data_IF_321542080026
#
_entry.id   IF_321542080026
#
_cell.length_a   1.000
_cell.length_b   1.000
_cell.length_c   1.000
_cell.angle_alpha   90.00
_cell.angle_beta   90.00
_cell.angle_gamma   90.00
#
_symmetry.space_group_name_H-M   'P 1'
#
loop_
_entity.id
_entity.type
_entity.pdbx_description
1 polymer ?
#
# COMPACT_ATOMS: atom_id res chain seq x y z
N UNK A 1 30.75 1.48 12.15
CA UNK A 1 29.89 1.74 12.04
C UNK A 1 29.17 3.08 11.96
N UNK A 2 29.19 3.98 13.47
CA UNK A 2 29.27 5.03 14.44
C UNK A 2 29.70 6.04 13.52
N UNK A 3 31.55 5.63 13.70
CA UNK A 3 32.29 6.60 12.84
C UNK A 3 32.30 7.26 11.58
N UNK A 4 31.57 6.19 10.70
CA UNK A 4 31.45 6.22 9.30
C UNK A 4 29.91 7.24 8.96
N UNK A 5 29.26 6.96 10.01
CA UNK A 5 27.74 7.57 9.83
C UNK A 5 28.24 9.09 10.46
N UNK A 6 28.83 9.21 11.17
CA UNK A 6 29.35 10.34 11.81
C UNK A 6 30.21 11.27 10.34
N UNK A 7 30.90 10.84 9.87
CA UNK A 7 31.86 10.97 8.73
C UNK A 7 30.82 11.52 7.62
N UNK A 8 29.55 10.71 7.54
CA UNK A 8 28.78 10.67 6.70
C UNK A 8 28.03 11.71 6.19
N UNK A 9 27.40 12.09 7.57
CA UNK A 9 26.75 13.64 7.90
C UNK A 9 27.62 14.79 7.82
N UNK A 10 28.81 14.47 8.42
CA UNK A 10 29.70 15.73 8.63
C UNK A 10 30.08 16.14 7.24
N UNK A 11 30.35 15.15 6.52
CA UNK A 11 30.57 15.85 5.09
C UNK A 11 29.54 16.55 4.21
N UNK A 12 28.39 16.06 4.61
CA UNK A 12 27.19 16.57 4.09
C UNK A 12 26.95 18.19 4.42
N UNK A 13 27.25 18.48 5.89
CA UNK A 13 27.42 19.44 6.28
C UNK A 13 28.45 20.61 6.12
N UNK A 14 29.59 20.17 5.77
CA UNK A 14 30.58 20.92 5.34
C UNK A 14 30.36 21.60 3.95
N UNK A 15 29.25 21.22 3.44
CA UNK A 15 28.57 21.90 1.84
C UNK A 15 26.71 22.25 2.34
N UNK A 16 26.75 22.66 3.28
CA UNK A 16 25.02 23.26 3.73
C UNK A 16 24.09 22.18 3.35
N UNK A 17 24.41 20.78 2.98
CA UNK A 17 23.87 19.84 2.94
C UNK A 17 22.94 18.68 4.08
N UNK A 18 22.25 18.62 4.22
CA UNK A 18 21.20 17.39 4.79
C UNK A 18 20.55 16.31 4.26
N UNK A 19 20.89 14.99 4.63
CA UNK A 19 20.28 13.65 3.90
C UNK A 19 18.89 13.82 4.09
N UNK A 20 17.61 13.83 3.65
CA UNK A 20 16.56 13.36 3.48
C UNK A 20 16.03 12.02 3.17
N UNK A 21 16.62 11.31 1.99
CA UNK A 21 16.67 10.25 1.71
C UNK A 21 18.18 9.75 1.68
N UNK A 22 18.28 8.02 2.36
CA UNK A 22 19.18 7.81 2.59
C UNK A 22 19.02 6.12 1.81
N UNK A 23 20.45 6.01 0.95
CA UNK A 23 20.29 4.45 0.79
C UNK A 23 21.28 3.86 1.16
N UNK A 24 20.80 2.90 1.53
CA UNK A 24 21.86 1.63 2.58
C UNK A 24 21.94 0.40 1.44
N UNK A 25 23.41 -0.08 1.49
CA UNK A 25 23.53 -1.64 0.17
C UNK A 25 24.05 -2.33 1.52
N UNK A 26 23.49 -3.36 1.29
CA UNK A 26 24.22 -4.68 2.32
C UNK A 26 24.89 -5.53 1.09
N UNK A 27 25.85 -5.85 1.66
CA UNK A 27 26.54 -6.93 0.65
C UNK A 27 27.12 -8.32 1.90
N UNK A 28 26.75 -9.76 1.17
CA UNK A 28 26.74 -10.88 2.54
C UNK A 28 28.11 -11.10 1.82
N UNK A 29 28.59 -12.32 2.13
CA UNK A 29 30.16 -12.99 1.93
C UNK A 29 30.08 -13.39 0.59
N UNK A 30 28.65 -14.00 0.28
CA UNK A 30 28.57 -15.10 -1.27
C UNK A 30 27.67 -14.04 -1.84
N UNK A 31 28.53 -12.59 -2.48
CA UNK A 31 27.85 -11.40 -3.08
C UNK A 31 26.68 -11.49 -3.17
N UNK A 32 25.57 -12.11 -1.77
CA UNK A 32 24.20 -11.09 -1.49
C UNK A 32 24.21 -9.94 -1.73
N UNK A 33 22.99 -9.46 -2.06
CA UNK A 33 22.88 -8.12 -2.19
C UNK A 33 21.32 -7.83 -1.59
N UNK A 34 21.43 -6.50 -0.40
CA UNK A 34 20.03 -5.74 -0.25
C UNK A 34 19.91 -4.67 -0.54
N UNK A 35 19.11 -3.70 -0.93
CA UNK A 35 19.38 -2.47 -0.91
C UNK A 35 18.04 -2.10 -0.86
N UNK A 36 18.14 -0.97 -0.09
CA UNK A 36 17.04 -0.01 0.13
C UNK A 36 17.32 2.01 0.77
N UNK A 37 15.74 2.03 0.48
CA UNK A 37 16.02 3.82 0.63
C UNK A 37 15.38 3.60 2.00
N UNK A 38 15.83 4.76 2.73
CA UNK A 38 15.31 5.06 3.78
C UNK A 38 14.39 6.45 3.65
N UNK A 39 13.50 7.17 4.69
CA UNK A 39 13.17 8.33 4.23
C UNK A 39 13.42 9.10 5.74
N UNK A 40 13.55 10.44 6.15
CA UNK A 40 13.29 11.11 7.16
C UNK A 40 12.79 12.10 6.94
N UNK A 41 11.52 11.98 7.97
CA UNK A 41 10.44 13.45 7.53
C UNK A 41 11.30 14.83 7.82
N UNK A 42 12.60 14.95 8.41
CA UNK A 42 12.91 15.69 8.70
C UNK A 42 14.72 15.74 7.40
N UNK A 43 16.03 15.64 8.49
CA UNK A 43 16.92 14.99 8.15
C UNK A 43 17.68 14.12 8.88
N UNK A 44 18.46 13.01 8.17
CA UNK A 44 19.36 12.23 8.95
C UNK A 44 20.55 12.78 9.83
N UNK A 45 20.40 12.23 11.00
CA UNK A 45 21.28 12.64 11.74
C UNK A 45 22.14 11.33 12.27
N UNK A 46 24.18 11.08 12.60
CA UNK A 46 24.38 10.11 12.31
C UNK A 46 23.66 8.57 13.49
N UNK A 47 23.14 9.17 14.04
CA UNK A 47 22.20 8.14 15.25
C UNK A 47 21.08 7.19 14.32
N UNK A 48 20.12 8.02 13.51
CA UNK A 48 19.62 7.70 12.61
C UNK A 48 19.63 6.60 11.42
N UNK A 49 21.04 7.15 11.08
CA UNK A 49 21.39 6.26 9.95
C UNK A 49 22.10 4.80 10.22
N UNK A 50 22.83 4.71 11.53
CA UNK A 50 23.25 3.77 12.35
C UNK A 50 22.07 2.64 12.95
N UNK A 51 21.13 3.63 12.88
CA UNK A 51 19.47 2.63 13.71
C UNK A 51 18.69 1.98 11.87
N UNK A 52 18.73 2.77 11.05
CA UNK A 52 18.38 2.45 9.35
C UNK A 52 19.41 1.15 9.15
N UNK A 53 20.65 1.02 9.21
CA UNK A 53 21.66 0.19 8.51
C UNK A 53 20.91 -1.12 9.68
N UNK A 54 21.38 -0.77 11.12
CA UNK A 54 21.03 -2.07 12.07
C UNK A 54 19.27 -2.77 11.56
N UNK A 55 18.40 -1.82 11.37
CA UNK A 55 17.14 -2.65 11.04
C UNK A 55 17.37 -3.05 9.61
N UNK A 56 17.63 -3.17 8.71
CA UNK A 56 17.65 -3.59 7.53
C UNK A 56 18.87 -4.70 8.10
N UNK A 57 20.03 -4.83 8.44
CA UNK A 57 20.67 -6.06 8.67
C UNK A 57 19.60 -6.81 9.73
N UNK A 58 19.08 -6.50 10.31
CA UNK A 58 18.38 -7.47 11.44
C UNK A 58 16.79 -8.02 10.61
N UNK A 59 16.37 -7.86 10.22
CA UNK A 59 15.80 -7.93 8.94
C UNK A 59 16.12 -8.91 7.91
N UNK A 60 16.96 -8.19 7.54
CA UNK A 60 17.69 -8.85 6.37
C UNK A 60 18.48 -10.39 6.78
N UNK A 61 18.49 -10.39 7.39
CA UNK A 61 19.84 -11.17 8.25
C UNK A 61 18.73 -12.55 8.57
N UNK A 62 17.36 -13.02 8.58
CA UNK A 62 16.51 -13.37 8.78
C UNK A 62 16.04 -14.40 7.15
N UNK A 63 16.16 -13.40 6.49
CA UNK A 63 16.27 -13.90 5.19
C UNK A 63 17.26 -13.87 3.71
N UNK A 64 17.68 -13.12 3.71
CA UNK A 64 18.88 -12.80 2.30
C UNK A 64 19.78 -13.23 2.72
N UNK A 65 20.55 -13.03 3.82
CA UNK A 65 22.23 -13.34 4.42
C UNK A 65 21.93 -14.76 4.67
N UNK A 66 22.27 -15.56 4.65
CA UNK A 66 22.57 -16.49 4.95
C UNK A 66 24.13 -16.92 5.38
N UNK A 67 25.09 -16.41 5.48
CA UNK A 67 26.53 -16.41 5.34
C UNK A 67 27.43 -15.28 6.27
N UNK A 68 26.47 -14.08 6.23
CA UNK A 68 26.65 -13.25 6.97
C UNK A 68 27.24 -11.86 6.12
N UNK A 69 27.27 -11.00 6.59
CA UNK A 69 27.32 -9.41 5.82
C UNK A 69 28.49 -9.25 5.78
N UNK A 70 29.44 -8.88 4.74
CA UNK A 70 31.08 -8.60 4.16
C UNK A 70 30.99 -7.47 4.14
N UNK A 71 29.53 -6.36 4.07
CA UNK A 71 30.28 -4.75 3.61
C UNK A 71 28.29 -4.22 4.07
N UNK A 72 29.10 -2.67 3.98
CA UNK A 72 27.67 -2.29 4.27
C UNK A 72 27.84 -0.56 3.76
N UNK A 73 27.67 -0.52 2.49
CA UNK A 73 27.35 1.17 2.05
C UNK A 73 26.30 2.08 2.25
N UNK A 74 26.77 3.25 2.24
CA UNK A 74 25.86 4.49 2.33
C UNK A 74 25.94 5.64 2.16
N UNK A 75 24.90 5.81 1.17
CA UNK A 75 25.19 7.21 0.52
C UNK A 75 23.39 8.13 0.63
N UNK A 76 23.95 9.12 -0.06
CA UNK A 76 22.47 10.08 0.28
C UNK A 76 21.83 9.73 -1.20
N UNK A 77 20.34 9.45 -1.32
CA UNK A 77 19.72 9.12 -2.13
C UNK A 77 18.96 10.88 -2.46
N UNK A 78 18.64 11.22 -1.72
CA UNK A 78 18.28 12.83 -1.98
C UNK A 78 18.69 13.50 -0.78
N UNK A 79 19.24 14.97 -1.30
CA UNK A 79 19.82 15.88 0.01
C UNK A 79 18.74 17.14 -0.34
N UNK A 80 18.72 17.79 0.89
CA UNK A 80 18.41 19.70 0.58
C UNK A 80 19.23 20.23 1.57
N UNK A 81 19.05 21.64 1.14
CA UNK A 81 19.76 22.81 1.75
C UNK A 81 19.62 22.69 3.39
N UNK A 82 20.55 22.66 4.11
CA UNK A 82 20.42 22.66 5.70
C UNK A 82 19.79 23.85 6.17
N UNK A 83 19.49 24.67 5.33
CA UNK A 83 18.57 26.16 5.67
C UNK A 83 17.10 25.89 5.51
N UNK A 84 16.72 24.82 5.14
CA UNK A 84 15.41 24.45 4.87
C UNK A 84 14.74 23.60 6.38
N UNK A 85 15.84 23.25 6.72
CA UNK A 85 15.68 22.30 7.97
C UNK A 85 16.09 22.94 8.81
N UNK A 86 16.24 24.54 9.41
CA UNK A 86 16.92 24.75 10.59
C UNK A 86 15.39 24.77 11.29
N UNK A 87 15.64 24.84 12.27
CA UNK A 87 14.38 25.27 13.39
C UNK A 87 14.09 26.30 13.39
N UNK A 88 12.69 27.06 12.89
CA UNK A 88 12.05 28.29 12.66
C UNK A 88 11.64 28.75 14.23
N UNK A 89 12.31 29.81 14.58
CA UNK A 89 12.06 30.30 15.91
C UNK A 89 10.46 30.19 16.70
N UNK A 90 9.92 30.40 15.48
CA UNK A 90 8.09 30.15 14.71
C UNK A 90 7.32 29.26 14.25
N UNK A 91 6.95 28.02 14.77
CA UNK A 91 6.56 26.81 13.70
C UNK A 91 6.69 25.73 14.17
N UNK A 92 5.16 24.91 13.75
CA UNK A 92 5.88 23.27 13.68
C UNK A 92 6.86 22.42 13.00
N UNK A 93 7.73 22.78 12.51
CA UNK A 93 8.60 21.88 11.80
C UNK A 93 8.06 19.90 12.22
N UNK A 94 8.53 18.64 11.21
CA UNK A 94 7.81 17.60 11.58
C UNK A 94 8.60 17.37 13.59
N UNK A 95 7.76 17.43 13.87
CA UNK A 95 7.84 16.61 15.31
C UNK A 95 9.11 15.74 15.54
N UNK A 96 9.87 15.87 15.67
CA UNK A 96 11.02 15.22 15.89
C UNK A 96 10.56 13.68 17.19
N UNK A 97 9.86 14.46 18.21
CA UNK A 97 9.02 13.63 19.11
C UNK A 97 8.29 12.71 18.60
N UNK A 98 7.42 12.66 18.10
CA UNK A 98 6.83 11.92 16.79
C UNK A 98 7.37 11.13 16.10
N UNK A 99 8.19 11.50 15.54
CA UNK A 99 9.41 10.51 14.65
C UNK A 99 10.40 9.44 15.61
N UNK A 100 10.60 10.12 16.72
CA UNK A 100 11.49 9.23 17.83
C UNK A 100 10.06 7.54 18.28
N UNK A 101 9.02 8.17 18.60
CA UNK A 101 8.22 7.34 19.42
C UNK A 101 7.62 6.38 17.93
N UNK A 102 7.37 6.83 16.82
CA UNK A 102 7.12 5.61 15.79
C UNK A 102 8.05 4.67 15.67
N UNK A 103 9.72 5.69 15.23
CA UNK A 103 10.96 4.74 14.95
C UNK A 103 10.88 3.64 16.78
N UNK A 104 10.61 4.07 17.96
CA UNK A 104 10.21 3.17 18.66
C UNK A 104 9.56 2.21 19.12
N UNK A 105 8.42 1.85 18.63
CA UNK A 105 6.98 1.24 18.30
C UNK A 105 7.75 0.09 17.21
N UNK A 106 8.38 0.83 16.14
CA UNK A 106 8.81 -0.37 15.02
C UNK A 106 9.96 -1.35 15.83
N UNK A 107 10.97 -0.66 16.59
CA UNK A 107 11.67 -0.82 17.46
C UNK A 107 11.46 -2.49 18.23
N UNK A 108 10.45 -2.08 18.73
CA UNK A 108 9.53 -2.95 20.01
C UNK A 108 8.84 -4.35 18.96
N UNK A 109 7.90 -3.63 17.89
CA UNK A 109 6.85 -4.52 17.63
C UNK A 109 7.18 -4.84 15.56
N UNK A 110 7.99 -4.43 15.41
CA UNK A 110 8.88 -5.17 14.19
C UNK A 110 8.77 -4.08 12.90
N UNK A 111 9.67 -3.83 11.84
CA UNK A 111 9.78 -2.68 11.06
C UNK A 111 8.26 -2.14 10.50
N UNK A 112 7.39 -3.49 10.67
CA UNK A 112 6.18 -3.66 9.62
C UNK A 112 4.95 -3.00 10.65
N UNK A 113 4.93 -2.60 11.86
CA UNK A 113 4.25 -2.23 12.77
C UNK A 113 3.45 -0.85 12.41
N UNK A 114 4.24 0.00 11.92
CA UNK A 114 3.85 1.44 11.61
C UNK A 114 4.11 1.42 10.30
N UNK A 115 2.64 2.05 9.86
CA UNK A 115 3.04 2.46 8.30
C UNK A 115 2.26 3.60 7.97
N UNK A 116 2.35 4.16 6.46
CA UNK A 116 2.02 5.49 5.91
C UNK A 116 0.91 4.36 4.60
N UNK A 117 -0.09 4.78 4.28
CA UNK A 117 -0.93 4.53 3.50
C UNK A 117 -0.97 5.25 2.13
N UNK A 118 -0.63 5.16 1.37
CA UNK A 118 -0.49 5.57 0.15
C UNK A 118 -1.12 5.03 -1.05
N UNK A 119 -1.64 5.63 -2.08
CA UNK A 119 -2.32 5.72 -3.35
C UNK A 119 -1.71 5.47 -4.30
N UNK A 120 -1.36 3.93 -4.55
CA UNK A 120 -0.75 3.20 -5.78
C UNK A 120 -2.31 2.90 -6.92
N UNK A 121 -1.74 2.73 -8.37
CA UNK A 121 -2.44 2.37 -9.40
C UNK A 121 -3.21 0.92 -9.41
N UNK A 122 -3.90 0.57 -10.14
CA UNK A 122 -4.54 -0.50 -10.60
C UNK A 122 -5.82 -0.94 -10.97
N UNK A 123 -6.62 -2.17 -11.17
CA UNK A 123 -8.09 -1.97 -11.11
C UNK A 123 -8.75 -2.57 -10.31
N UNK A 124 -7.81 -2.99 -9.43
CA UNK A 124 -9.09 -3.28 -7.71
C UNK A 124 -8.36 -2.47 -6.91
N UNK A 125 -9.59 -1.89 -6.17
CA UNK A 125 -9.05 -0.88 -4.88
C UNK A 125 -8.60 -1.57 -4.10
N UNK A 126 -8.50 -2.22 -3.49
CA UNK A 126 -7.57 -3.27 -2.76
C UNK A 126 -6.11 -3.33 -2.90
N UNK A 127 -6.07 -3.02 -4.19
CA UNK A 127 -4.50 -2.99 -4.86
C UNK A 127 -4.17 -1.81 -5.07
N UNK A 128 -4.77 -0.37 -4.85
CA UNK A 128 -4.66 0.98 -4.91
C UNK A 128 -4.26 1.25 -3.32
N UNK A 129 -4.78 0.51 -2.44
CA UNK A 129 -4.27 0.95 -1.09
C UNK A 129 -3.17 -0.32 -0.73
N UNK A 130 -1.58 0.72 -0.35
CA UNK A 130 -0.56 0.71 -0.16
C UNK A 130 -0.02 1.03 1.14
N UNK A 131 0.10 -0.37 2.02
CA UNK A 131 0.56 0.60 3.32
C UNK A 131 2.27 0.20 3.32
N UNK A 132 2.96 1.17 2.92
CA UNK A 132 4.48 1.13 3.31
C UNK A 132 4.86 1.54 4.64
N UNK A 133 5.95 1.11 5.29
CA UNK A 133 6.41 1.06 6.27
C UNK A 133 7.16 2.57 6.84
N UNK A 134 6.93 2.82 7.97
CA UNK A 134 6.90 4.21 8.29
C UNK A 134 8.36 4.51 8.08
N UNK A 135 8.96 5.52 7.72
CA UNK A 135 10.63 5.60 6.84
C UNK A 135 10.52 4.72 5.85
N UNK A 136 10.36 4.43 5.19
CA UNK A 136 10.01 3.42 3.71
C UNK A 136 9.65 4.49 2.85
N UNK A 137 10.79 4.37 1.89
CA UNK A 137 10.38 5.63 0.30
C UNK A 137 8.94 4.38 -0.21
N UNK A 138 8.00 5.42 -0.67
CA UNK A 138 6.99 4.80 -1.09
C UNK A 138 7.21 3.81 -2.69
N UNK A 139 7.39 2.60 -2.81
CA UNK A 139 7.22 2.10 -4.16
C UNK A 139 5.97 1.69 -4.48
N UNK A 140 4.93 1.66 -5.30
CA UNK A 140 3.58 1.53 -5.92
C UNK A 140 4.64 0.47 -7.02
N UNK A 141 3.91 -0.61 -6.82
CA UNK A 141 3.63 -1.71 -8.05
C UNK A 141 3.31 -1.52 -8.82
N UNK A 142 2.29 -0.45 -9.36
CA UNK A 142 1.09 -0.20 -10.49
C UNK A 142 1.37 1.34 -10.29
N UNK A 143 2.01 1.88 -10.84
CA UNK A 143 2.31 3.19 -11.04
C UNK A 143 0.59 4.09 -11.30
N UNK A 144 0.47 5.44 -10.47
CA UNK A 144 -1.29 5.34 -10.11
C UNK A 144 -1.26 6.66 -11.47
N UNK A 145 -0.33 7.28 -11.97
CA UNK A 145 -0.44 8.05 -13.70
C UNK A 145 -0.80 6.99 -14.59
N UNK A 146 -0.45 5.76 -14.74
CA UNK A 146 -0.98 4.74 -15.98
C UNK A 146 -2.49 4.73 -16.25
N UNK A 147 -2.70 4.70 -17.58
CA UNK A 147 -4.55 4.44 -17.79
C UNK A 147 -4.45 2.55 -17.41
N UNK A 148 -5.60 2.74 -16.61
CA UNK A 148 -5.66 1.40 -16.31
C UNK A 148 -7.33 0.50 -16.65
N UNK A 149 -7.68 0.29 -17.49
CA UNK A 149 -9.12 0.03 -18.47
C UNK A 149 -9.81 -1.03 -17.39
N UNK A 150 -11.00 -0.72 -16.85
CA UNK A 150 -11.68 -1.52 -15.93
C UNK A 150 -11.61 -0.71 -14.71
N UNK A 151 -10.84 0.35 -14.44
CA UNK A 151 -10.73 1.41 -13.15
C UNK A 151 -12.04 1.45 -13.18
N UNK A 152 -12.24 1.87 -11.41
CA UNK A 152 -13.66 2.58 -11.24
C UNK A 152 -13.61 3.93 -11.34
N UNK A 153 -14.38 4.81 -11.88
CA UNK A 153 -14.55 6.37 -11.84
C UNK A 153 -14.88 6.84 -10.69
N UNK A 154 -14.59 8.30 -10.31
CA UNK A 154 -14.94 9.15 -9.23
C UNK A 154 -16.68 8.84 -9.64
N UNK A 155 -17.15 9.04 -8.23
CA UNK A 155 -16.26 8.87 -6.99
C UNK A 155 -16.25 7.69 -6.85
N UNK A 156 -14.96 7.55 -6.10
CA UNK A 156 -14.72 6.25 -5.38
C UNK A 156 -15.58 5.82 -4.17
N UNK A 157 -15.85 4.21 -3.66
CA UNK A 157 -16.21 4.24 -2.14
C UNK A 157 -15.59 4.70 -1.25
N UNK A 158 -16.08 5.00 -0.35
CA UNK A 158 -15.33 5.93 0.99
C UNK A 158 -14.70 4.80 1.76
N UNK A 159 -15.41 3.28 1.87
CA UNK A 159 -14.80 2.27 2.92
C UNK A 159 -14.60 1.13 1.79
N UNK A 160 -12.78 0.86 1.62
CA UNK A 160 -12.49 0.08 0.95
C UNK A 160 -12.13 -1.19 1.76
N UNK A 161 -12.46 -2.59 1.05
CA UNK A 161 -12.29 -3.79 1.99
C UNK A 161 -11.09 -4.15 1.46
N UNK A 162 -10.37 -4.25 2.57
CA UNK A 162 -8.34 -5.08 2.02
C UNK A 162 -8.88 -6.21 1.19
N UNK A 163 -9.57 -7.19 1.85
CA UNK A 163 -10.41 -8.37 1.56
C UNK A 163 -11.54 -8.43 1.11
N UNK A 164 -12.04 -8.36 -0.06
CA UNK A 164 -13.68 -8.38 -0.34
C UNK A 164 -14.45 -9.36 0.21
N UNK A 165 -15.52 -8.58 0.99
CA UNK A 165 -16.34 -9.44 2.05
C UNK A 165 -17.32 -10.43 0.89
N UNK A 166 -17.29 -11.32 1.07
CA UNK A 166 -18.77 -12.57 1.04
C UNK A 166 -20.11 -11.95 0.91
N UNK A 167 -20.81 -11.92 -0.12
CA UNK A 167 -21.96 -11.11 0.14
C UNK A 167 -22.85 -12.45 -0.97
N UNK A 168 -24.46 -12.83 -0.24
CA UNK A 168 -25.19 -13.19 -1.52
C UNK A 168 -25.82 -12.63 -2.25
N UNK A 169 -25.98 -12.58 -3.64
CA UNK A 169 -26.95 -11.53 -4.45
C UNK A 169 -28.42 -12.49 -5.19
N UNK A 170 -29.18 -12.47 -4.89
CA UNK A 170 -30.46 -13.39 -4.91
C UNK A 170 -31.28 -12.61 -5.83
N UNK A 171 -32.60 -13.25 -7.11
CA UNK A 171 -33.55 -12.51 -7.45
C UNK A 171 -34.84 -12.37 -6.85
N UNK A 172 -36.08 -12.18 -7.15
CA UNK A 172 -37.28 -12.03 -6.13
C UNK A 172 -37.56 -13.51 -5.86
N UNK A 173 -36.98 -14.47 -6.37
CA UNK A 173 -37.59 -15.62 -6.46
C UNK A 173 -37.08 -16.51 -5.66
N UNK A 174 -35.56 -15.66 -4.77
CA UNK A 174 -34.15 -16.43 -3.87
C UNK A 174 -33.53 -16.89 -4.54
N UNK A 175 -33.41 -16.59 -6.07
CA UNK A 175 -32.57 -18.12 -6.60
C UNK A 175 -30.91 -17.16 -6.61
N UNK A 176 -30.17 -17.83 -6.37
CA UNK A 176 -29.02 -16.72 -6.75
C UNK A 176 -28.75 -16.31 -8.27
N UNK A 177 -28.06 -14.90 -8.38
CA UNK A 177 -28.04 -14.44 -9.46
C UNK A 177 -26.62 -14.08 -10.24
N UNK A 178 -25.94 -15.02 -11.36
CA UNK A 178 -25.47 -15.52 -12.03
C UNK A 178 -24.69 -14.42 -12.98
N UNK A 179 -23.61 -14.19 -13.47
CA UNK A 179 -23.14 -13.62 -14.92
C UNK A 179 -22.87 -15.07 -15.36
N UNK A 180 -23.08 -15.40 -16.96
CA UNK A 180 -23.04 -15.87 -17.85
C UNK A 180 -22.13 -15.06 -19.04
N UNK A 181 -21.83 -16.17 -19.76
CA UNK A 181 -20.48 -16.41 -20.76
C UNK A 181 -20.59 -14.40 -21.84
N UNK A 182 -21.80 -14.07 -22.21
CA UNK A 182 -21.93 -13.03 -22.62
C UNK A 182 -22.21 -11.58 -22.03
N UNK A 183 -21.83 -11.76 -20.50
CA UNK A 183 -21.96 -10.89 -19.54
C UNK A 183 -23.63 -10.37 -19.24
N UNK A 184 -24.28 -11.55 -19.81
CA UNK A 184 -25.74 -11.55 -18.88
C UNK A 184 -26.09 -12.00 -17.78
N UNK A 185 -26.77 -10.94 -17.23
CA UNK A 185 -27.15 -11.98 -15.94
C UNK A 185 -28.60 -12.99 -16.05
N UNK A 186 -28.20 -13.83 -14.64
CA UNK A 186 -29.45 -14.92 -14.63
C UNK A 186 -30.95 -14.44 -14.65
N UNK A 187 -30.87 -13.28 -14.10
CA UNK A 187 -32.20 -12.42 -13.39
C UNK A 187 -31.30 -10.93 -12.53
N UNK A 188 -32.30 -10.46 -12.89
CA UNK A 188 -32.18 -9.04 -12.23
C UNK A 188 -32.06 -9.32 -10.40
N UNK A 189 -31.26 -8.46 -9.83
CA UNK A 189 -30.46 -8.36 -8.57
C UNK A 189 -31.74 -7.91 -7.83
N UNK A 190 -32.39 -8.37 -6.62
CA UNK A 190 -33.07 -7.96 -5.61
C UNK A 190 -32.85 -7.96 -4.26
N UNK A 191 -32.16 -8.86 -3.85
CA UNK A 191 -31.71 -9.04 -2.13
C UNK A 191 -30.58 -9.46 -2.60
N UNK A 192 -29.64 -8.27 -1.50
CA UNK A 192 -28.43 -8.26 -1.19
C UNK A 192 -28.18 -8.81 0.42
N UNK A 193 -27.50 -9.64 0.39
CA UNK A 193 -27.61 -10.63 1.94
C UNK A 193 -25.81 -10.28 2.48
N UNK A 194 -25.57 -9.65 3.56
CA UNK A 194 -24.16 -9.12 3.52
C UNK A 194 -24.34 -9.33 5.54
N UNK A 195 -23.45 -10.45 5.93
CA UNK A 195 -23.01 -10.45 7.32
C UNK A 195 -24.73 -11.46 8.26
N UNK A 196 -25.50 -12.06 7.46
CA UNK A 196 -26.58 -12.35 7.80
C UNK A 196 -27.57 -11.49 7.96
N UNK A 197 -27.54 -10.69 7.14
CA UNK A 197 -28.77 -9.61 7.30
C UNK A 197 -29.35 -9.33 5.50
N UNK A 198 -30.77 -9.39 5.72
CA UNK A 198 -31.04 -9.36 3.93
C UNK A 198 -31.58 -8.13 3.68
N UNK A 199 -31.18 -7.34 3.13
CA UNK A 199 -31.77 -6.21 2.20
C UNK A 199 -31.86 -6.34 0.96
N UNK A 200 -33.49 -5.23 0.69
CA UNK A 200 -33.67 -5.36 -0.64
C UNK A 200 -33.10 -4.31 -1.45
N UNK A 201 -32.44 -5.11 -2.63
CA UNK A 201 -32.02 -3.71 -3.90
C UNK A 201 -33.24 -2.93 -4.48
N UNK A 202 -32.84 -1.52 -4.25
CA UNK A 202 -33.63 -1.04 -5.36
C UNK A 202 -33.24 -0.57 -6.65
N UNK A 203 -31.66 0.07 -6.70
CA UNK A 203 -31.30 0.20 -8.01
C UNK A 203 -30.00 -0.66 -7.89
N UNK A 204 -29.29 -1.13 -9.17
CA UNK A 204 -28.23 -1.15 -9.94
C UNK A 204 -28.16 -0.77 -11.14
N UNK A 205 -26.52 -1.29 -11.01
CA UNK A 205 -25.63 -1.27 -12.54
C UNK A 205 -24.32 -2.05 -12.51
N UNK A 206 -24.58 -2.41 -13.73
CA UNK A 206 -23.42 -3.42 -14.14
C UNK A 206 -24.02 -4.25 -15.18
N UNK A 207 -23.60 -5.25 -15.33
CA UNK A 207 -22.35 -5.72 -15.10
C UNK A 207 -21.13 -5.04 -16.10
N UNK A 208 -20.48 -4.60 -15.52
CA UNK A 208 -19.11 -4.15 -15.38
C UNK A 208 -17.74 -5.01 -15.74
N UNK A 209 -17.53 -5.10 -17.12
CA UNK A 209 -16.06 -6.72 -17.07
C UNK A 209 -14.78 -6.15 -16.68
N UNK A 210 -13.98 -6.78 -15.94
CA UNK A 210 -12.52 -6.53 -15.67
C UNK A 210 -12.40 -7.48 -16.11
N UNK A 211 -11.29 -7.70 -16.71
CA UNK A 211 -10.60 -8.73 -17.76
C UNK A 211 -8.47 -8.62 -17.31
N UNK A 212 -7.98 -9.25 -16.38
CA UNK A 212 -6.33 -9.12 -16.55
C UNK A 212 -5.87 -10.42 -17.20
N UNK A 213 -5.05 -10.28 -17.61
CA UNK A 213 -3.97 -11.19 -18.22
C UNK A 213 -4.43 -12.29 -19.22
N UNK A 214 -5.62 -12.08 -20.03
CA UNK A 214 -6.01 -12.92 -21.01
C UNK A 214 -5.28 -13.40 -21.59
N UNK A 215 -4.13 -13.09 -21.84
CA UNK A 215 -2.58 -13.93 -22.57
C UNK A 215 -2.36 -15.17 -21.76
N UNK A 216 -2.28 -15.31 -20.45
CA UNK A 216 -2.22 -16.54 -19.43
C UNK A 216 -3.56 -16.98 -18.70
N UNK A 217 -3.35 -17.90 -19.36
CA UNK A 217 -4.71 -18.68 -18.82
C UNK A 217 -4.42 -19.57 -17.55
N UNK A 218 -3.09 -19.65 -16.88
CA UNK A 218 -3.45 -19.80 -15.58
C UNK A 218 -3.01 -18.88 -14.39
N UNK A 219 -3.21 -17.40 -14.86
CA UNK A 219 -3.07 -16.08 -13.85
C UNK A 219 -4.29 -15.18 -14.49
N UNK A 220 -4.93 -15.89 -15.62
CA UNK A 220 -6.30 -14.69 -15.98
C UNK A 220 -7.30 -15.09 -15.13
N UNK A 221 -7.84 -13.30 -14.82
CA UNK A 221 -8.62 -12.54 -13.99
C UNK A 221 -9.91 -12.60 -14.89
N UNK A 222 -11.30 -12.92 -14.77
CA UNK A 222 -11.85 -12.32 -15.20
C UNK A 222 -13.03 -12.15 -13.59
N UNK A 223 -13.72 -10.77 -13.90
CA UNK A 223 -14.81 -10.33 -12.58
C UNK A 223 -15.69 -9.51 -13.46
N UNK A 224 -16.80 -9.30 -12.65
CA UNK A 224 -17.58 -8.51 -13.27
C UNK A 224 -17.92 -7.19 -11.87
N UNK A 225 -18.32 -6.01 -12.18
CA UNK A 225 -18.17 -4.93 -11.10
C UNK A 225 -19.82 -4.58 -11.20
N UNK A 226 -20.19 -4.68 -9.86
CA UNK A 226 -21.99 -3.50 -10.14
C UNK A 226 -21.63 -3.09 -8.94
N UNK A 227 -22.26 -1.73 -8.89
CA UNK A 227 -22.72 -0.65 -7.94
C UNK A 227 -24.54 -0.98 -7.73
N UNK A 228 -24.46 -1.00 -6.53
CA UNK A 228 -26.15 -1.37 -5.53
C UNK A 228 -26.27 -0.94 -4.75
N UNK A 229 -27.58 0.04 -4.80
CA UNK A 229 -27.84 0.85 -3.45
C UNK A 229 -29.44 -0.03 -2.73
N UNK A 230 -29.08 -0.24 -1.38
CA UNK A 230 -30.12 -1.14 -1.46
C UNK A 230 -31.24 0.02 -0.53
N UNK A 231 -32.35 -0.62 0.06
CA UNK A 231 -33.47 -0.12 0.54
C UNK A 231 -33.27 1.14 1.36
N UNK A 232 -32.13 0.89 2.29
CA UNK A 232 -31.85 1.75 3.36
C UNK A 232 -31.08 2.79 3.22
N UNK A 233 -30.85 2.64 1.87
CA UNK A 233 -29.85 3.83 1.18
C UNK A 233 -28.36 3.64 0.99
N UNK A 234 -28.09 2.47 1.83
CA UNK A 234 -26.57 2.10 1.40
C UNK A 234 -26.37 1.52 0.49
N UNK A 235 -25.38 2.18 -0.49
CA UNK A 235 -24.61 1.87 -1.80
C UNK A 235 -23.68 1.08 -1.56
N UNK A 236 -23.37 0.11 -2.45
CA UNK A 236 -22.25 -0.93 -2.28
C UNK A 236 -21.41 -1.20 -3.61
N UNK A 237 -19.98 -1.39 -3.86
CA UNK A 237 -19.54 -1.33 -4.94
C UNK A 237 -19.20 -3.23 -4.83
N UNK A 238 -20.02 -4.28 -5.47
CA UNK A 238 -19.77 -5.13 -5.79
C UNK A 238 -19.57 -6.07 -6.72
N UNK A 239 -18.44 -7.23 -6.90
CA UNK A 239 -17.56 -7.92 -7.82
C UNK A 239 -17.92 -9.04 -7.36
N UNK A 240 -18.34 -10.05 -8.84
CA UNK A 240 -18.55 -11.73 -9.45
C UNK A 240 -17.79 -11.82 -9.64
N UNK A 241 -16.85 -12.94 -9.05
CA UNK A 241 -15.93 -13.79 -9.64
C UNK A 241 -15.79 -15.35 -9.77
N UNK A 242 -15.53 -15.83 -10.66
CA UNK A 242 -16.23 -17.28 -10.39
C UNK A 242 -17.69 -17.90 -9.99
N UNK A 243 -18.34 -16.80 -10.25
CA UNK A 243 -19.77 -17.09 -9.72
C UNK A 243 -19.85 -17.01 -7.91
N UNK A 244 -19.03 -16.39 -7.75
CA UNK A 244 -18.90 -15.73 -5.96
C UNK A 244 -18.83 -14.41 -6.03
N UNK A 245 -19.79 -13.89 -5.21
CA UNK A 245 -19.95 -12.14 -5.16
C UNK A 245 -19.62 -12.07 -3.71
N UNK A 246 -18.96 -10.36 -4.22
CA UNK A 246 -17.55 -10.08 -3.31
C UNK A 246 -18.47 -8.74 -3.00
N UNK A 247 -18.31 -7.71 -2.09
CA UNK A 247 -18.11 -6.32 -1.45
C UNK A 247 -17.03 -6.21 -1.26
N UNK A 248 -16.45 -5.43 -2.39
CA UNK A 248 -14.99 -4.45 -2.82
C UNK A 248 -15.09 -3.26 -1.40
N UNK A 249 -16.47 -2.54 -1.23
CA UNK A 249 -16.72 -1.60 -1.13
C UNK A 249 -18.10 -0.80 -0.55
N UNK A 250 -18.11 0.21 0.14
CA UNK A 250 -19.19 0.57 0.77
C UNK A 250 -19.05 2.52 0.48
N UNK A 251 -19.82 3.20 -0.74
CA UNK A 251 -20.16 4.40 -0.45
C UNK A 251 -20.91 5.15 0.82
N UNK A 252 -20.63 6.09 1.38
CA UNK A 252 -21.68 6.43 2.84
C UNK A 252 -22.00 7.99 1.93
#
# INVERSE_FOLDING_TARGET
MRVAAEEFIDRLGAHDLVCTELRVVLTGERAERSERVWLHPGSFDAAAVVDRVRWQLAEDAQGIFGSGVAGVHIEPEAVDAAAHHAKGLFGAGPDERVHHALSRVQAMLGHRAVVTPVIGGGRWLAERQVNVPWGDRAVTAKDRTRPWPGSLPDPLPATVYPEPRLVGVTDIAGASVTVGERDVLSAPPAVLETAGQRRRIREWAGPWPISERGWDPLRARRAHRFQVVDADGGAWLLVVEEGEWRAEGRYD
#
